data_IF_554726146044
#
_entry.id   IF_554726146044
#
_cell.length_a   1.000
_cell.length_b   1.000
_cell.length_c   1.000
_cell.angle_alpha   90.00
_cell.angle_beta   90.00
_cell.angle_gamma   90.00
#
_symmetry.space_group_name_H-M   'P 1'
#
loop_
_entity.id
_entity.type
_entity.pdbx_description
1 polymer ?
#
# COMPACT_ATOMS: atom_id res chain seq x y z
N UNK A 1 -19.67 15.90 -30.85
CA UNK A 1 -20.49 14.81 -30.13
C UNK A 1 -18.70 14.10 -29.54
N UNK A 2 -17.77 14.75 -28.74
CA UNK A 2 -16.56 13.58 -28.05
C UNK A 2 -17.11 12.47 -27.06
N UNK A 3 -17.10 11.71 -27.49
CA UNK A 3 -17.84 10.23 -26.19
C UNK A 3 -16.60 10.46 -25.37
N UNK A 4 -16.69 10.45 -24.53
CA UNK A 4 -16.03 10.62 -23.04
C UNK A 4 -15.76 9.15 -22.82
N UNK A 5 -14.54 8.94 -23.02
CA UNK A 5 -14.28 7.56 -22.98
C UNK A 5 -13.39 7.33 -21.55
N UNK A 6 -14.52 7.11 -20.76
CA UNK A 6 -14.43 6.10 -19.16
C UNK A 6 -13.28 5.22 -19.15
N UNK A 7 -12.40 5.93 -18.95
CA UNK A 7 -11.23 5.11 -18.34
C UNK A 7 -11.63 3.62 -17.66
N UNK A 8 -12.25 2.40 -18.34
CA UNK A 8 -12.80 0.98 -17.23
C UNK A 8 -11.16 0.75 -16.85
N UNK A 9 -11.00 0.79 -15.83
CA UNK A 9 -9.41 -0.37 -15.19
C UNK A 9 -10.13 -1.29 -14.66
N UNK A 10 -9.82 -2.31 -15.20
CA UNK A 10 -10.03 -4.20 -14.74
C UNK A 10 -9.82 -3.91 -13.28
N UNK A 11 -9.95 -4.75 -12.94
CA UNK A 11 -9.71 -5.40 -11.54
C UNK A 11 -8.36 -5.81 -11.38
N UNK A 12 -8.03 -6.47 -12.34
CA UNK A 12 -6.36 -6.88 -12.13
C UNK A 12 -5.27 -5.31 -12.57
N UNK A 13 -5.66 -4.68 -13.31
CA UNK A 13 -5.07 -3.63 -13.72
C UNK A 13 -5.05 -2.60 -12.13
N UNK A 14 -6.18 -2.72 -11.57
CA UNK A 14 -6.24 -1.51 -10.45
C UNK A 14 -5.30 -1.96 -9.06
N UNK A 15 -5.29 -3.86 -9.41
CA UNK A 15 -4.13 -4.18 -8.31
C UNK A 15 -2.54 -4.09 -8.53
N UNK A 16 -2.00 -3.94 -9.95
CA UNK A 16 -1.60 -4.09 -10.67
C UNK A 16 -0.68 -2.31 -10.31
N UNK A 17 -1.78 -1.55 -10.25
CA UNK A 17 -1.30 0.12 -10.32
C UNK A 17 -0.89 0.39 -8.78
N UNK A 18 -1.63 -0.43 -7.88
CA UNK A 18 -1.45 -0.15 -6.44
C UNK A 18 0.22 -0.59 -5.46
N UNK A 19 0.25 -1.71 -6.46
CA UNK A 19 1.48 -2.36 -6.09
C UNK A 19 2.32 -1.41 -6.93
N UNK A 20 2.87 -0.61 -7.86
CA UNK A 20 3.71 0.03 -8.79
C UNK A 20 3.52 1.57 -7.40
N UNK A 21 2.15 2.32 -7.22
CA UNK A 21 2.09 3.63 -6.40
C UNK A 21 3.17 3.15 -5.02
N UNK A 22 2.71 1.59 -4.46
CA UNK A 22 3.34 1.51 -3.03
C UNK A 22 4.57 1.46 -3.24
N UNK A 23 5.46 1.20 -3.66
CA UNK A 23 6.62 0.50 -4.08
C UNK A 23 7.42 1.74 -4.27
N UNK A 24 6.48 3.36 -5.36
CA UNK A 24 7.21 4.52 -5.71
C UNK A 24 6.91 5.45 -4.40
N UNK A 25 5.66 5.25 -3.56
CA UNK A 25 5.30 6.09 -2.39
C UNK A 25 6.82 5.31 -1.36
N UNK A 26 7.10 4.46 -1.01
CA UNK A 26 8.06 3.75 0.09
C UNK A 26 9.51 4.72 -0.81
N UNK A 27 10.02 4.58 -1.73
CA UNK A 27 11.35 4.74 -2.14
C UNK A 27 11.45 6.38 -1.93
N UNK A 28 10.53 7.18 -2.50
CA UNK A 28 10.23 8.64 -2.37
C UNK A 28 10.46 8.90 -0.63
N UNK A 29 9.49 8.47 0.52
CA UNK A 29 9.59 8.44 1.49
C UNK A 29 10.90 8.43 2.06
N UNK A 30 11.34 7.24 1.92
CA UNK A 30 12.95 6.78 2.28
C UNK A 30 14.28 7.72 1.61
N UNK A 31 13.64 8.35 0.48
CA UNK A 31 14.84 9.21 -0.21
C UNK A 31 14.60 10.44 0.66
N UNK A 32 13.52 10.88 0.90
CA UNK A 32 12.87 12.45 1.69
C UNK A 32 13.31 12.36 3.45
N UNK A 33 13.26 11.17 3.99
CA UNK A 33 13.89 10.94 5.09
C UNK A 33 15.43 10.43 5.30
N UNK A 34 15.95 10.74 3.99
CA UNK A 34 17.63 10.55 4.22
C UNK A 34 18.16 11.49 3.68
N UNK A 35 17.36 12.39 2.70
CA UNK A 35 17.43 13.85 2.53
C UNK A 35 17.57 14.96 4.51
N UNK A 36 16.46 14.96 4.88
CA UNK A 36 16.23 14.79 6.08
C UNK A 36 17.08 14.69 6.98
N UNK A 37 17.00 13.68 7.26
CA UNK A 37 17.55 13.27 8.70
C UNK A 37 19.21 12.30 8.58
N UNK A 38 19.62 12.60 7.76
CA UNK A 38 20.98 11.74 7.26
C UNK A 38 20.94 10.56 7.08
N UNK A 39 20.06 9.59 6.77
CA UNK A 39 19.96 8.91 7.11
C UNK A 39 20.96 8.06 6.12
N UNK A 40 22.11 6.91 6.57
CA UNK A 40 22.87 6.66 6.02
C UNK A 40 22.68 4.89 5.46
N UNK A 41 21.64 4.15 6.54
CA UNK A 41 21.19 3.01 6.26
C UNK A 41 20.87 3.03 4.39
N UNK A 42 19.66 3.34 4.07
CA UNK A 42 19.50 3.08 3.01
C UNK A 42 19.44 4.28 2.21
N UNK A 43 20.19 4.44 0.80
CA UNK A 43 20.81 4.83 0.05
C UNK A 43 20.67 4.54 -1.26
N UNK A 44 19.68 4.89 -2.10
CA UNK A 44 19.35 5.12 -3.65
C UNK A 44 20.37 5.64 -4.16
N UNK A 45 21.56 4.94 -4.70
CA UNK A 45 22.55 4.96 -5.56
C UNK A 45 22.49 4.39 -6.55
N UNK A 46 23.15 4.47 -7.75
CA UNK A 46 23.33 4.02 -8.80
C UNK A 46 24.05 2.15 -8.58
N UNK A 47 25.31 2.43 -7.77
CA UNK A 47 26.22 1.43 -7.09
C UNK A 47 25.33 0.45 -6.56
N UNK A 48 24.07 0.39 -5.88
CA UNK A 48 23.30 -0.02 -4.99
C UNK A 48 21.66 -0.17 -5.88
N UNK A 49 21.24 -0.16 -6.46
CA UNK A 49 19.90 -0.40 -6.85
C UNK A 49 19.24 -1.53 -6.43
N UNK A 50 19.97 -2.82 -6.75
CA UNK A 50 19.42 -4.40 -6.25
C UNK A 50 19.09 -3.90 -4.88
N UNK A 51 19.45 -3.46 -4.02
CA UNK A 51 18.63 -3.24 -2.46
C UNK A 51 17.47 -2.28 -2.41
N UNK A 52 17.24 -1.62 -3.69
CA UNK A 52 15.93 -1.10 -3.90
C UNK A 52 14.90 -1.96 -4.34
N UNK A 53 15.66 -3.08 -5.55
CA UNK A 53 14.51 -3.86 -5.93
C UNK A 53 14.46 -4.69 -5.25
N UNK A 54 14.96 -5.22 -4.08
CA UNK A 54 14.66 -6.27 -3.01
C UNK A 54 13.90 -5.86 -2.02
N UNK A 55 14.11 -4.59 -1.52
CA UNK A 55 12.73 -3.98 -1.01
C UNK A 55 11.72 -3.85 -1.52
N UNK A 56 11.30 -3.45 -3.05
CA UNK A 56 9.89 -3.73 -3.54
C UNK A 56 9.45 -4.96 -3.78
N UNK A 57 10.49 -6.10 -4.03
CA UNK A 57 9.94 -7.13 -4.16
C UNK A 57 9.15 -8.04 -2.60
N UNK A 58 10.03 -7.31 -1.48
CA UNK A 58 9.03 -7.80 -0.32
C UNK A 58 7.92 -6.95 0.12
N UNK A 59 8.02 -5.62 -0.25
CA UNK A 59 6.75 -5.05 0.11
C UNK A 59 5.71 -5.72 -0.61
N UNK A 60 6.00 -5.34 -1.92
CA UNK A 60 4.78 -6.17 -2.65
C UNK A 60 4.17 -7.53 -2.20
N UNK A 61 5.43 -8.41 -2.42
CA UNK A 61 5.35 -10.07 -1.79
C UNK A 61 4.24 -10.28 -0.81
N UNK A 62 4.96 -9.44 0.50
CA UNK A 62 4.04 -9.33 1.97
C UNK A 62 3.00 -8.60 2.17
N UNK A 63 2.98 -7.54 1.07
CA UNK A 63 1.61 -6.71 0.82
C UNK A 63 0.93 -7.56 0.13
N UNK A 64 0.66 -8.48 -0.15
CA UNK A 64 -0.21 -9.24 -1.13
C UNK A 64 -0.53 -10.77 0.20
N UNK A 65 0.34 -10.85 0.72
CA UNK A 65 0.23 -12.15 1.94
C UNK A 65 -0.87 -11.70 2.68
N UNK A 66 -0.84 -10.21 3.27
CA UNK A 66 -1.54 -9.63 4.08
C UNK A 66 -2.77 -8.66 3.47
N UNK A 67 -3.01 -9.56 2.19
CA UNK A 67 -4.37 -8.92 1.63
C UNK A 67 -4.70 -7.48 1.45
N UNK A 68 -3.18 -7.11 1.22
CA UNK A 68 -3.02 -5.30 1.23
C UNK A 68 -3.87 -4.80 -0.03
N UNK A 69 -3.68 -5.52 -1.18
CA UNK A 69 -4.08 -5.57 -1.97
C UNK A 69 -5.62 -6.41 -2.98
N UNK A 70 -6.36 -6.45 -1.82
CA UNK A 70 -8.07 -6.96 -1.77
C UNK A 70 -9.01 -5.65 -2.00
N UNK A 71 -9.23 -5.52 -2.95
CA UNK A 71 -10.05 -4.36 -3.22
C UNK A 71 -10.88 -4.08 -1.67
N UNK A 72 -11.82 -4.86 -1.50
CA UNK A 72 -12.86 -4.72 -0.20
C UNK A 72 -11.63 -4.45 0.95
N UNK A 73 -10.64 -4.82 1.47
CA UNK A 73 -10.16 -4.50 2.03
C UNK A 73 -9.46 -3.10 2.08
N UNK A 74 -8.99 -2.60 0.60
CA UNK A 74 -8.63 -1.60 0.58
C UNK A 74 -9.68 -0.34 0.35
N UNK A 75 -11.10 -0.70 0.88
CA UNK A 75 -11.93 0.25 1.40
C UNK A 75 -12.24 0.47 2.69
N UNK A 76 -11.83 -0.22 3.41
CA UNK A 76 -12.04 -0.22 4.87
C UNK A 76 -11.51 0.29 5.54
N UNK A 77 -10.94 1.72 6.16
CA UNK A 77 -9.79 1.98 6.99
C UNK A 77 -9.00 1.13 7.89
N UNK A 78 -10.32 0.63 8.62
CA UNK A 78 -9.43 0.08 10.10
C UNK A 78 -8.88 -1.01 9.45
N UNK A 79 -9.45 -2.37 8.79
CA UNK A 79 -8.79 -3.36 7.68
C UNK A 79 -7.28 -3.09 6.84
N UNK A 80 -7.23 -1.77 6.03
CA UNK A 80 -6.33 -1.49 5.70
C UNK A 80 -5.11 -1.12 6.79
N UNK A 81 -5.47 -0.15 7.90
CA UNK A 81 -4.54 0.02 8.37
C UNK A 81 -3.74 -1.25 9.19
N UNK A 82 -4.24 -2.27 9.33
CA UNK A 82 -4.19 -3.24 10.21
C UNK A 82 -2.76 -4.32 9.00
N UNK A 83 -3.59 -4.33 8.09
CA UNK A 83 -3.01 -4.66 6.74
C UNK A 83 -1.29 -4.31 6.61
N UNK A 84 -1.22 -2.57 6.80
CA UNK A 84 -0.35 -1.95 6.23
C UNK A 84 0.83 -2.29 7.57
N UNK A 85 0.16 -2.61 9.01
CA UNK A 85 1.15 -2.55 9.94
C UNK A 85 1.39 -3.83 10.18
N UNK A 86 1.05 -4.63 9.57
CA UNK A 86 1.68 -6.13 9.52
C UNK A 86 2.46 -6.26 8.43
N UNK A 87 2.14 -5.70 6.78
CA UNK A 87 3.29 -5.54 5.81
C UNK A 87 4.23 -4.64 6.27
N UNK A 88 4.66 -3.40 6.67
CA UNK A 88 5.59 -2.81 7.20
C UNK A 88 6.30 -3.54 8.22
N UNK A 89 6.11 -3.99 9.21
CA UNK A 89 6.65 -4.24 10.32
C UNK A 89 7.38 -5.90 9.95
N UNK A 90 6.97 -6.84 8.80
CA UNK A 90 7.17 -8.14 8.47
C UNK A 90 8.38 -7.90 7.09
N UNK A 91 7.51 -6.76 6.21
CA UNK A 91 8.90 -6.29 5.37
C UNK A 91 10.42 -5.80 5.99
N UNK A 92 10.28 -4.87 6.67
CA UNK A 92 11.03 -4.18 7.40
C UNK A 92 12.10 -5.75 8.54
N UNK A 93 11.05 -6.63 9.22
CA UNK A 93 12.32 -7.22 9.84
C UNK A 93 12.54 -8.38 9.12
N UNK A 94 11.68 -8.87 7.62
CA UNK A 94 12.84 -10.04 6.67
C UNK A 94 14.35 -9.18 6.19
N UNK A 95 14.00 -7.91 5.69
CA UNK A 95 14.73 -7.00 5.19
C UNK A 95 15.96 -6.63 6.04
N UNK A 96 15.96 -6.53 7.47
CA UNK A 96 17.09 -6.69 8.30
C UNK A 96 17.55 -7.69 8.68
N UNK A 97 16.90 -9.18 8.46
CA UNK A 97 17.43 -10.79 8.54
C UNK A 97 17.80 -11.12 7.37
N UNK A 98 17.95 -10.48 6.31
CA UNK A 98 18.36 -10.98 4.44
C UNK A 98 19.76 -10.30 4.84
N UNK A 99 20.88 -10.11 5.68
CA UNK A 99 21.84 -9.37 4.89
C UNK A 99 23.10 -9.33 3.68
N UNK A 100 22.67 -10.81 2.88
CA UNK A 100 23.16 -11.45 1.50
C UNK A 100 22.35 -10.14 0.61
N UNK A 101 21.54 -9.89 0.82
CA UNK A 101 20.31 -9.09 -0.58
C UNK A 101 20.37 -7.39 -0.22
N UNK A 102 20.08 -7.25 1.08
CA UNK A 102 20.30 -5.96 2.05
C UNK A 102 21.41 -5.51 2.60
N UNK A 103 21.61 -3.97 2.61
CA UNK A 103 22.70 -3.13 3.28
C UNK A 103 22.89 -4.01 4.99
N UNK A 104 24.42 -4.00 5.35
CA UNK A 104 24.45 -4.32 6.85
C UNK A 104 23.86 -3.62 7.75
N UNK A 105 23.45 -4.25 8.56
CA UNK A 105 23.09 -3.68 9.84
C UNK A 105 23.15 -2.19 10.40
N UNK A 106 22.97 -1.00 10.16
CA UNK A 106 23.28 0.36 10.71
C UNK A 106 24.22 -0.06 12.40
N UNK A 107 24.93 0.35 12.41
CA UNK A 107 26.14 0.64 13.54
C UNK A 107 24.58 1.88 15.02
N UNK A 108 24.03 2.42 14.02
CA UNK A 108 23.01 3.29 15.37
C UNK A 108 21.60 2.37 15.14
N UNK A 109 20.83 2.50 15.81
CA UNK A 109 19.37 1.52 16.17
C UNK A 109 18.75 2.36 15.55
N UNK A 110 18.71 4.07 16.41
CA UNK A 110 17.45 4.69 15.55
C UNK A 110 17.85 4.82 13.94
N UNK A 111 18.34 4.56 13.13
CA UNK A 111 18.46 4.28 12.01
C UNK A 111 17.24 3.06 11.08
N UNK A 112 17.29 2.33 11.87
CA UNK A 112 16.12 0.84 11.96
C UNK A 112 14.50 1.71 11.87
N UNK A 113 14.49 2.81 13.14
CA UNK A 113 13.42 3.30 13.56
C UNK A 113 12.92 3.90 12.12
N UNK A 114 14.02 5.03 11.58
CA UNK A 114 13.35 5.88 11.36
C UNK A 114 13.17 4.90 9.39
N UNK A 115 13.80 3.92 9.70
CA UNK A 115 13.80 3.13 8.55
C UNK A 115 11.92 2.38 8.38
N UNK A 116 11.47 2.09 9.72
CA UNK A 116 10.19 1.46 10.20
C UNK A 116 9.09 2.32 9.71
N UNK A 117 9.37 3.64 10.22
CA UNK A 117 8.62 4.84 10.35
C UNK A 117 8.15 5.33 8.44
N UNK A 118 8.96 5.46 8.15
CA UNK A 118 9.31 5.67 6.78
C UNK A 118 8.84 5.10 6.03
N UNK A 119 8.66 3.77 5.72
CA UNK A 119 7.81 2.62 5.61
C UNK A 119 6.45 2.63 5.87
N UNK A 120 6.24 2.63 6.94
CA UNK A 120 4.79 2.51 7.77
C UNK A 120 4.22 3.94 7.28
N UNK A 121 4.54 5.04 7.09
CA UNK A 121 3.93 6.22 7.45
C UNK A 121 3.42 6.52 5.66
N UNK A 122 4.66 6.26 4.88
CA UNK A 122 4.38 5.79 3.27
C UNK A 122 3.24 5.26 2.99
N UNK A 123 3.40 4.64 3.01
CA UNK A 123 1.98 3.00 2.81
C UNK A 123 0.70 3.78 3.72
N UNK A 124 0.39 4.21 4.67
CA UNK A 124 -0.60 4.97 4.96
C UNK A 124 -0.61 5.80 4.95
N UNK A 125 0.36 6.98 4.47
CA UNK A 125 -0.44 8.40 4.01
C UNK A 125 -1.23 7.94 2.44
N UNK A 126 -0.09 7.10 1.69
CA UNK A 126 -0.72 6.83 0.03
C UNK A 126 -1.89 6.29 0.14
N UNK A 127 -1.89 5.30 1.16
CA UNK A 127 -3.65 4.09 1.72
C UNK A 127 -4.77 5.23 1.73
N UNK A 128 -4.08 5.67 2.97
CA UNK A 128 -5.60 7.02 3.23
C UNK A 128 -5.82 8.06 1.76
N UNK A 129 -4.96 8.11 1.04
CA UNK A 129 -5.07 8.96 0.01
C UNK A 129 -6.01 8.23 -0.87
N UNK A 130 -5.63 7.40 -1.16
CA UNK A 130 -6.21 6.57 -2.18
C UNK A 130 -7.69 6.42 -1.89
N UNK A 131 -7.99 5.44 -0.81
CA UNK A 131 -9.26 5.39 -0.27
C UNK A 131 -10.33 6.75 0.01
N UNK A 132 -9.75 7.89 -0.03
CA UNK A 132 -10.17 9.10 0.09
C UNK A 132 -10.81 9.64 -1.14
N UNK A 133 -10.27 9.54 -2.17
CA UNK A 133 -10.09 9.98 -3.59
C UNK A 133 -10.32 9.21 -3.91
N UNK A 134 -9.85 7.89 -4.68
CA UNK A 134 -9.95 7.13 -5.78
C UNK A 134 -11.62 6.24 -5.11
N UNK A 135 -11.78 5.43 -3.68
CA UNK A 135 -12.54 4.66 -3.35
C UNK A 135 -14.23 5.14 -3.23
N UNK A 136 -14.08 6.64 -2.67
CA UNK A 136 -15.18 7.11 -1.81
C UNK A 136 -16.68 7.24 -3.22
N UNK A 137 -15.88 7.23 -4.56
CA UNK A 137 -16.92 8.36 -5.47
C UNK A 137 -17.34 7.17 -6.07
N UNK A 138 -16.65 5.82 -6.26
CA UNK A 138 -17.14 4.74 -6.94
C UNK A 138 -16.99 3.27 -6.44
N UNK A 139 -17.17 3.31 -5.33
CA UNK A 139 -18.01 1.56 -4.70
C UNK A 139 -19.15 2.00 -3.81
N UNK A 140 -20.20 2.91 -4.60
CA UNK A 140 -21.20 2.34 -4.11
C UNK A 140 -21.79 0.87 -5.33
N UNK A 141 -21.91 -0.10 -4.46
CA UNK A 141 -22.46 -1.51 -4.68
C UNK A 141 -24.11 -1.16 -5.10
N UNK A 142 -24.32 -0.90 -6.16
CA UNK A 142 -25.84 -0.71 -6.37
C UNK A 142 -25.83 -2.30 -6.09
N UNK A 143 -27.21 -2.76 -5.33
CA UNK A 143 -27.51 -4.20 -5.00
C UNK A 143 -29.08 -3.94 -5.72
N UNK A 144 -28.97 -4.70 -6.77
CA UNK A 144 -30.22 -4.67 -7.29
C UNK A 144 -31.11 -5.69 -6.29
N UNK A 145 -31.92 -5.26 -5.09
CA UNK A 145 -32.75 -6.32 -5.06
C UNK A 145 -33.83 -6.96 -5.59
N UNK A 146 -33.81 -8.19 -6.16
CA UNK A 146 -34.65 -8.75 -6.48
C UNK A 146 -35.62 -10.06 -5.89
N UNK A 147 -36.59 -9.22 -5.61
CA UNK A 147 -37.49 -9.64 -4.66
C UNK A 147 -38.93 -9.20 -4.79
N UNK A 148 -40.00 -10.44 -4.60
CA UNK A 148 -41.43 -9.60 -4.45
C UNK A 148 -42.17 -8.10 -4.04
N UNK A 149 -43.21 -7.61 -4.38
CA UNK A 149 -43.30 -6.41 -4.75
C UNK A 149 -43.50 -6.42 -2.72
N UNK A 150 -44.29 -7.42 -1.93
CA UNK A 150 -44.54 -7.07 -0.66
C UNK A 150 -43.49 -7.58 0.71
N UNK A 151 -42.64 -8.43 0.00
CA UNK A 151 -41.42 -8.31 0.47
C UNK A 151 -39.90 -7.22 0.73
N UNK A 152 -40.35 -6.27 -0.36
CA UNK A 152 -39.89 -5.16 -0.68
C UNK A 152 -39.86 -3.73 0.49
N UNK A 153 -41.57 -4.12 0.86
CA UNK A 153 -42.03 -3.19 1.65
C UNK A 153 -41.65 -3.16 2.89
N UNK A 154 -41.28 -4.60 3.49
CA UNK A 154 -40.76 -4.96 4.88
C UNK A 154 -39.32 -4.71 4.67
N UNK A 155 -38.67 -5.19 3.85
CA UNK A 155 -37.58 -4.26 4.18
C UNK A 155 -36.71 -3.65 4.06
N UNK A 156 -37.81 -2.08 3.21
CA UNK A 156 -37.25 -0.55 3.89
C UNK A 156 -37.83 0.06 5.11
N UNK A 157 -38.32 -0.65 5.79
CA UNK A 157 -38.89 -0.35 7.08
C UNK A 157 -38.73 -0.88 7.80
N UNK A 158 -37.37 -1.63 8.03
CA UNK A 158 -36.60 -2.47 8.91
C UNK A 158 -35.29 -1.96 9.09
#
# INVERSE_FOLDING_TARGET
MTANKKIHFEVSERKVLLRIFDVISVLLALYVVGRIFKFHYFNISSDNYYWTIVLGVYVTTIGTVFEMYHLQVASNQYQIIKSIVLTSSTTVLLYLLTPVFTPNLPSNRMQIVFFYLAILLSLMLWRLFYVKLLASSRFEKKVILVCEKDEAEELIHA
#
